data_IF_275688380186
#
_entry.id   IF_275688380186
#
_cell.length_a   1.000
_cell.length_b   1.000
_cell.length_c   1.000
_cell.angle_alpha   90.00
_cell.angle_beta   90.00
_cell.angle_gamma   90.00
#
_symmetry.space_group_name_H-M   'P 1'
#
loop_
_entity.id
_entity.type
_entity.pdbx_description
1 polymer ?
#
# COMPACT_ATOMS: atom_id res chain seq x y z
N UNK A 1 57.97 64.63 -65.45
CA UNK A 1 56.94 64.03 -65.22
C UNK A 1 56.72 64.06 -63.49
N UNK A 2 55.73 65.21 -63.05
CA UNK A 2 55.97 65.53 -61.71
C UNK A 2 54.92 65.23 -61.09
N UNK A 3 53.97 64.45 -61.83
CA UNK A 3 52.60 64.07 -60.83
C UNK A 3 53.08 62.39 -59.79
N UNK A 4 53.79 63.04 -59.19
CA UNK A 4 53.85 61.89 -58.21
C UNK A 4 52.21 60.96 -57.74
N UNK A 5 51.32 61.65 -57.53
CA UNK A 5 49.93 60.65 -58.00
C UNK A 5 49.68 59.60 -58.69
N UNK A 6 49.58 60.57 -60.10
CA UNK A 6 49.19 59.30 -60.93
C UNK A 6 50.28 58.15 -60.99
N UNK A 7 51.43 58.55 -60.65
CA UNK A 7 52.67 57.07 -60.79
C UNK A 7 51.73 56.41 -59.40
N UNK A 8 51.55 56.71 -58.53
CA UNK A 8 50.86 55.74 -57.06
C UNK A 8 49.65 54.86 -57.84
N UNK A 9 48.89 55.93 -58.62
CA UNK A 9 47.61 55.62 -59.28
C UNK A 9 47.84 54.32 -60.38
N UNK A 10 49.13 54.61 -60.97
CA UNK A 10 48.84 53.42 -61.96
C UNK A 10 49.53 52.43 -61.80
N UNK A 11 50.84 51.81 -60.54
CA UNK A 11 51.25 51.28 -60.23
C UNK A 11 49.89 50.44 -59.11
N UNK A 12 48.91 50.88 -58.28
CA UNK A 12 47.96 50.39 -57.19
C UNK A 12 47.06 49.73 -58.21
N UNK A 13 46.95 49.67 -59.77
CA UNK A 13 46.25 49.22 -60.50
C UNK A 13 46.73 47.84 -60.80
N UNK A 14 47.89 47.87 -61.11
CA UNK A 14 48.68 46.63 -61.61
C UNK A 14 48.92 45.63 -60.41
N UNK A 15 48.54 46.20 -58.90
CA UNK A 15 49.07 45.22 -58.20
C UNK A 15 47.74 43.98 -58.14
N UNK A 16 48.21 42.53 -58.41
CA UNK A 16 47.05 42.06 -58.15
C UNK A 16 47.64 40.97 -56.68
N UNK A 17 46.15 40.54 -55.78
CA UNK A 17 46.35 39.97 -54.84
C UNK A 17 46.11 38.18 -55.74
N UNK A 18 46.94 37.64 -54.76
CA UNK A 18 47.35 36.24 -54.86
C UNK A 18 47.46 35.65 -53.59
N UNK A 19 47.49 34.02 -53.70
CA UNK A 19 47.62 33.16 -52.69
C UNK A 19 46.07 33.85 -51.08
N UNK A 20 44.88 33.77 -51.39
CA UNK A 20 43.99 34.07 -50.87
C UNK A 20 43.82 33.07 -49.09
N UNK A 21 44.27 32.74 -49.40
CA UNK A 21 44.66 31.35 -48.04
C UNK A 21 45.31 32.10 -46.90
N UNK A 22 46.51 32.13 -47.48
CA UNK A 22 47.81 32.93 -46.71
C UNK A 22 47.48 34.23 -46.15
N UNK A 23 46.27 34.74 -46.85
CA UNK A 23 46.31 36.18 -46.45
C UNK A 23 45.17 36.03 -45.50
N UNK A 24 44.64 35.19 -45.23
CA UNK A 24 43.00 34.60 -44.36
C UNK A 24 43.30 34.31 -42.97
N UNK A 25 44.89 33.51 -43.13
CA UNK A 25 45.53 32.81 -41.91
C UNK A 25 45.11 34.09 -40.75
N UNK A 26 44.51 33.42 -39.37
CA UNK A 26 44.23 34.59 -38.28
C UNK A 26 45.36 34.54 -37.48
N UNK A 27 46.45 33.86 -37.78
CA UNK A 27 48.12 33.86 -37.07
C UNK A 27 48.89 35.32 -38.00
N UNK A 28 49.57 35.39 -36.85
CA UNK A 28 50.48 36.28 -37.15
C UNK A 28 51.55 36.03 -38.88
N UNK A 29 51.68 36.89 -39.61
CA UNK A 29 52.07 36.64 -40.61
C UNK A 29 53.28 37.87 -41.20
N UNK A 30 54.36 37.90 -41.67
CA UNK A 30 55.27 38.40 -41.77
C UNK A 30 55.07 39.43 -42.79
N UNK A 31 55.10 40.70 -42.72
CA UNK A 31 54.81 41.42 -43.83
C UNK A 31 55.68 41.13 -45.23
N UNK A 32 56.73 40.93 -44.91
CA UNK A 32 57.39 40.57 -46.41
C UNK A 32 56.75 39.41 -47.19
N UNK A 33 56.14 38.59 -46.24
CA UNK A 33 55.44 36.69 -46.94
C UNK A 33 54.39 37.61 -47.46
N UNK A 34 53.40 38.39 -47.02
CA UNK A 34 52.35 38.97 -47.52
C UNK A 34 52.16 39.56 -48.67
N UNK A 35 53.62 40.76 -48.79
CA UNK A 35 53.86 40.95 -50.08
C UNK A 35 54.81 40.06 -50.89
N UNK A 36 55.72 39.35 -51.04
CA UNK A 36 55.83 38.49 -52.06
C UNK A 36 55.11 37.17 -52.41
N UNK A 37 54.40 36.47 -51.59
CA UNK A 37 54.07 35.50 -51.78
C UNK A 37 52.85 35.73 -51.96
N UNK A 38 51.73 36.89 -51.81
CA UNK A 38 49.85 37.09 -51.45
C UNK A 38 50.10 38.20 -52.38
N UNK A 39 51.41 39.06 -53.17
CA UNK A 39 51.06 40.06 -54.16
C UNK A 39 51.57 39.53 -55.71
N UNK A 40 51.54 40.07 -57.25
CA UNK A 40 52.88 40.27 -58.03
C UNK A 40 53.97 41.16 -57.67
N UNK A 41 54.46 41.51 -56.18
CA UNK A 41 55.45 42.60 -56.07
C UNK A 41 56.71 42.01 -57.02
N UNK A 42 57.07 40.81 -56.72
CA UNK A 42 58.12 40.22 -57.47
C UNK A 42 57.74 40.35 -59.05
N UNK A 43 56.88 39.92 -59.60
CA UNK A 43 56.87 39.81 -61.20
C UNK A 43 56.85 41.73 -61.10
N UNK A 44 56.10 42.74 -60.72
CA UNK A 44 56.16 43.96 -61.29
C UNK A 44 57.36 44.94 -61.32
N UNK A 45 58.43 44.20 -60.12
CA UNK A 45 59.48 44.73 -59.95
C UNK A 45 60.35 44.26 -61.27
N UNK A 46 60.46 43.39 -61.57
CA UNK A 46 61.04 42.68 -62.96
C UNK A 46 60.35 43.02 -64.37
N UNK A 47 59.34 43.78 -64.02
CA UNK A 47 59.09 44.28 -65.02
C UNK A 47 59.89 44.73 -66.16
N UNK A 48 59.31 44.77 -67.86
CA UNK A 48 60.41 45.52 -68.52
C UNK A 48 59.95 47.20 -68.60
N UNK A 49 59.05 47.44 -68.05
CA UNK A 49 58.92 48.96 -67.80
C UNK A 49 59.57 49.43 -66.97
N UNK A 50 59.70 48.31 -65.72
CA UNK A 50 60.74 49.10 -64.12
C UNK A 50 61.84 48.77 -64.97
N UNK A 51 62.36 47.82 -65.75
CA UNK A 51 63.94 47.86 -65.80
C UNK A 51 64.54 48.61 -67.04
N UNK A 52 63.63 49.05 -67.99
CA UNK A 52 63.72 50.01 -68.97
C UNK A 52 64.39 51.71 -68.30
N UNK A 53 63.76 51.87 -67.09
CA UNK A 53 64.01 52.98 -66.41
C UNK A 53 65.27 53.45 -65.54
N UNK A 54 66.03 54.09 -65.67
CA UNK A 54 67.49 54.36 -64.83
C UNK A 54 67.23 54.73 -63.47
N UNK A 55 68.69 55.18 -63.00
CA UNK A 55 68.61 55.10 -61.48
C UNK A 55 68.94 56.43 -61.53
N UNK A 56 68.13 57.29 -60.96
CA UNK A 56 67.34 56.62 -59.70
C UNK A 56 65.58 56.90 -59.40
N UNK A 57 65.44 56.21 -60.89
CA UNK A 57 63.89 56.71 -61.38
C UNK A 57 63.44 55.12 -60.83
N UNK A 58 64.13 54.76 -61.11
CA UNK A 58 63.82 53.01 -61.04
C UNK A 58 63.84 52.85 -59.74
N UNK A 59 64.58 53.26 -58.56
CA UNK A 59 64.64 53.31 -57.01
C UNK A 59 63.10 53.71 -56.99
N UNK A 60 62.88 54.77 -57.15
CA UNK A 60 61.76 55.40 -56.89
C UNK A 60 60.21 54.56 -57.05
N UNK A 61 60.26 53.84 -58.08
CA UNK A 61 59.06 53.25 -58.90
C UNK A 61 59.06 51.80 -57.73
N UNK A 62 59.82 51.23 -57.37
CA UNK A 62 60.18 49.92 -56.87
C UNK A 62 60.27 50.63 -55.28
N UNK A 63 60.08 51.58 -54.62
CA UNK A 63 59.43 51.98 -53.26
C UNK A 63 58.13 51.76 -53.48
N UNK A 64 57.44 52.79 -54.76
CA UNK A 64 56.00 52.95 -54.92
C UNK A 64 55.50 51.35 -54.95
N UNK A 65 56.27 50.78 -56.17
CA UNK A 65 55.98 49.11 -55.97
C UNK A 65 55.53 48.58 -54.64
N UNK A 66 56.52 48.61 -53.77
CA UNK A 66 56.62 47.79 -52.77
C UNK A 66 55.64 48.26 -51.91
N UNK A 67 55.38 49.61 -51.79
CA UNK A 67 54.06 50.62 -50.85
C UNK A 67 53.00 49.60 -51.26
N UNK A 68 52.64 50.06 -52.45
CA UNK A 68 51.29 49.35 -53.31
C UNK A 68 51.10 48.21 -52.42
N UNK A 69 51.78 47.33 -52.67
CA UNK A 69 51.90 45.62 -53.01
C UNK A 69 51.34 45.60 -51.37
N UNK A 70 52.50 45.89 -50.72
CA UNK A 70 51.95 45.52 -49.05
C UNK A 70 50.94 46.37 -48.68
N UNK A 71 49.67 47.66 -49.03
CA UNK A 71 49.05 48.14 -48.79
C UNK A 71 47.53 47.57 -48.76
N UNK A 72 47.68 47.02 -50.53
CA UNK A 72 46.37 46.48 -50.69
C UNK A 72 46.37 44.93 -49.78
N UNK A 73 47.44 44.09 -50.10
CA UNK A 73 47.36 43.19 -48.99
C UNK A 73 47.29 43.27 -47.69
N UNK A 74 47.37 43.89 -47.13
CA UNK A 74 47.44 44.34 -45.19
C UNK A 74 45.66 45.44 -45.57
N UNK A 75 45.71 46.04 -46.13
CA UNK A 75 43.96 46.14 -46.47
C UNK A 75 43.13 45.26 -46.47
N UNK A 76 43.27 44.21 -47.53
CA UNK A 76 42.75 43.41 -47.70
C UNK A 76 42.55 42.28 -46.76
N UNK A 77 43.73 41.91 -46.12
CA UNK A 77 43.80 41.00 -44.72
C UNK A 77 42.79 41.77 -43.69
N UNK A 78 42.99 43.25 -43.24
CA UNK A 78 42.29 43.31 -42.20
C UNK A 78 40.63 43.28 -42.24
N UNK A 79 40.08 43.58 -43.62
CA UNK A 79 38.83 43.83 -44.31
C UNK A 79 38.22 41.69 -43.45
N UNK A 80 39.06 40.95 -44.17
CA UNK A 80 38.71 39.48 -43.59
C UNK A 80 38.69 39.07 -42.59
N UNK A 81 40.18 39.77 -41.47
CA UNK A 81 40.09 39.66 -40.23
C UNK A 81 38.39 39.94 -39.84
N UNK A 82 38.14 41.74 -40.13
CA UNK A 82 36.97 42.24 -39.66
C UNK A 82 35.74 40.61 -39.70
N UNK A 83 35.48 40.60 -40.71
CA UNK A 83 34.17 40.14 -41.80
C UNK A 83 34.66 38.79 -40.73
N UNK A 84 35.77 38.41 -40.36
CA UNK A 84 35.65 37.15 -39.28
C UNK A 84 35.39 37.18 -38.24
N UNK A 85 35.87 38.22 -37.34
CA UNK A 85 35.41 38.57 -36.14
C UNK A 85 34.04 39.18 -36.11
N UNK A 86 32.91 39.58 -37.06
CA UNK A 86 32.12 39.92 -37.15
C UNK A 86 30.96 38.91 -37.03
N UNK A 87 31.26 37.60 -38.20
CA UNK A 87 30.59 36.32 -38.01
C UNK A 87 31.20 35.52 -36.30
N UNK A 88 32.43 35.68 -35.92
CA UNK A 88 32.46 34.66 -34.92
C UNK A 88 31.51 35.53 -33.73
N UNK A 89 30.97 37.06 -33.90
CA UNK A 89 30.52 37.60 -32.43
C UNK A 89 28.88 37.41 -33.23
N UNK A 90 28.68 37.30 -34.21
CA UNK A 90 26.62 36.57 -34.31
C UNK A 90 26.37 35.46 -34.11
N UNK A 91 27.39 34.50 -33.98
CA UNK A 91 27.48 32.97 -33.63
C UNK A 91 27.69 32.80 -32.50
N UNK A 92 28.41 33.72 -31.53
CA UNK A 92 28.62 33.58 -30.23
C UNK A 92 26.95 34.24 -29.76
N UNK A 93 26.62 35.42 -30.39
CA UNK A 93 25.28 36.06 -29.63
C UNK A 93 24.22 34.94 -29.94
N UNK A 94 24.26 34.10 -31.30
CA UNK A 94 23.04 33.11 -31.58
C UNK A 94 23.19 32.10 -30.30
N UNK A 95 24.71 31.32 -29.92
CA UNK A 95 24.97 30.30 -29.12
C UNK A 95 24.23 30.78 -27.90
N UNK A 96 24.83 32.44 -26.92
CA UNK A 96 24.22 32.56 -25.93
C UNK A 96 22.47 32.74 -25.83
N UNK A 97 22.29 33.11 -27.11
CA UNK A 97 20.46 32.89 -27.23
C UNK A 97 20.00 31.65 -26.81
N UNK A 98 20.24 30.18 -27.47
CA UNK A 98 20.50 28.97 -27.37
C UNK A 98 20.77 28.45 -25.88
N UNK A 99 21.81 28.80 -25.32
CA UNK A 99 21.71 28.38 -23.78
C UNK A 99 20.83 29.17 -23.39
N UNK A 100 20.54 30.49 -23.36
CA UNK A 100 19.19 31.25 -22.37
C UNK A 100 17.74 30.08 -22.61
N UNK A 101 17.36 29.94 -23.59
CA UNK A 101 16.19 29.01 -24.19
C UNK A 101 16.20 27.53 -22.97
N UNK A 102 17.33 27.05 -23.50
CA UNK A 102 17.48 25.87 -22.78
C UNK A 102 17.47 25.72 -21.30
N UNK A 103 18.21 26.84 -20.98
CA UNK A 103 18.22 26.69 -19.42
C UNK A 103 16.34 26.98 -18.57
N UNK A 104 15.66 28.17 -19.70
CA UNK A 104 14.29 28.42 -19.51
C UNK A 104 13.71 27.08 -19.15
N UNK A 105 14.00 25.82 -20.04
CA UNK A 105 13.21 24.29 -20.45
C UNK A 105 13.88 23.85 -19.44
N UNK A 106 15.17 23.48 -19.50
CA UNK A 106 15.55 23.02 -17.68
C UNK A 106 14.41 23.48 -16.68
N UNK A 107 14.35 24.62 -16.59
CA UNK A 107 13.93 25.43 -14.96
C UNK A 107 12.61 25.13 -14.79
N UNK A 108 11.81 24.93 -16.16
CA UNK A 108 10.20 24.64 -16.47
C UNK A 108 10.18 22.90 -16.27
N UNK A 109 10.93 22.22 -16.81
CA UNK A 109 11.40 20.68 -16.41
C UNK A 109 11.19 19.99 -14.79
N UNK A 110 12.31 21.25 -14.27
CA UNK A 110 12.36 20.82 -13.11
C UNK A 110 11.36 21.48 -12.50
N UNK A 111 10.33 21.92 -12.21
CA UNK A 111 9.07 22.88 -11.97
C UNK A 111 7.99 21.74 -12.39
N UNK A 112 8.43 21.47 -12.93
CA UNK A 112 6.89 19.74 -13.55
C UNK A 112 7.59 18.82 -12.66
N UNK A 113 8.80 18.41 -12.76
CA UNK A 113 9.08 17.04 -11.67
C UNK A 113 8.99 17.28 -10.39
N UNK A 114 9.30 18.63 -9.87
CA UNK A 114 9.14 18.82 -8.49
C UNK A 114 7.34 18.69 -8.03
N UNK A 115 7.13 19.20 -8.78
CA UNK A 115 5.26 18.93 -8.60
C UNK A 115 4.59 17.73 -8.93
N UNK A 116 5.33 16.97 -9.58
CA UNK A 116 4.53 15.33 -9.93
C UNK A 116 5.07 15.04 -8.53
N UNK A 117 6.31 14.87 -7.83
CA UNK A 117 6.84 14.18 -7.00
C UNK A 117 6.30 14.81 -5.23
N UNK A 118 5.70 16.00 -5.39
CA UNK A 118 4.78 16.13 -4.27
C UNK A 118 3.20 15.69 -4.57
N UNK A 119 2.57 15.57 -5.51
CA UNK A 119 1.61 14.82 -5.90
C UNK A 119 1.58 13.32 -5.25
N UNK A 120 2.74 12.84 -6.04
CA UNK A 120 3.39 11.16 -5.63
C UNK A 120 2.94 11.31 -3.92
N UNK A 121 3.53 11.84 -3.32
CA UNK A 121 4.13 12.09 -1.80
C UNK A 121 2.40 11.92 -1.08
N UNK A 122 1.60 12.89 -1.82
CA UNK A 122 0.29 13.36 -1.46
C UNK A 122 -0.42 11.72 -1.61
N UNK A 123 -0.23 11.42 -2.90
CA UNK A 123 -0.92 9.96 -3.43
C UNK A 123 -0.43 8.75 -2.31
N UNK A 124 0.26 8.86 -1.96
CA UNK A 124 1.36 7.40 -1.15
C UNK A 124 0.79 7.80 0.72
N UNK A 125 0.77 8.94 0.52
CA UNK A 125 -0.41 9.33 2.11
C UNK A 125 -1.46 8.99 1.75
N UNK A 126 -2.50 9.74 1.14
CA UNK A 126 -3.68 9.29 0.56
C UNK A 126 -4.02 7.38 0.68
N UNK A 127 -3.04 6.52 0.05
CA UNK A 127 -3.05 5.15 -0.26
C UNK A 127 -2.72 4.57 1.24
N UNK A 128 -1.90 5.17 2.00
CA UNK A 128 -1.85 4.81 3.78
C UNK A 128 -2.57 4.89 4.38
N UNK A 129 -3.58 5.94 4.52
CA UNK A 129 -4.79 6.19 5.07
C UNK A 129 -6.12 4.93 4.57
N UNK A 130 -6.02 4.96 3.74
CA UNK A 130 -7.39 3.97 3.01
C UNK A 130 -6.80 2.81 3.37
N UNK A 131 -5.65 2.43 3.11
CA UNK A 131 -5.03 0.95 4.15
C UNK A 131 -5.87 0.77 5.28
N UNK A 132 -5.70 1.72 6.36
CA UNK A 132 -5.37 1.67 7.57
C UNK A 132 -7.09 1.58 7.47
N UNK A 133 -7.60 2.45 7.16
CA UNK A 133 -9.27 2.50 7.36
C UNK A 133 -9.74 0.98 6.51
N UNK A 134 -9.92 0.45 5.35
CA UNK A 134 -9.91 -0.81 4.76
C UNK A 134 -9.81 -1.84 5.85
N UNK A 135 -8.06 -1.83 6.73
CA UNK A 135 -7.72 -2.73 7.47
C UNK A 135 -8.91 -2.51 8.84
N UNK A 136 -9.14 -1.57 9.74
CA UNK A 136 -10.39 -0.88 10.45
C UNK A 136 -11.37 -1.94 10.05
N UNK A 137 -11.90 -1.53 9.04
CA UNK A 137 -13.70 -2.02 8.61
C UNK A 137 -13.58 -3.16 8.36
N UNK A 138 -12.17 -4.51 8.18
CA UNK A 138 -12.99 -5.34 8.12
C UNK A 138 -12.32 -5.87 9.42
N UNK A 139 -11.68 -5.59 10.38
CA UNK A 139 -11.64 -5.87 11.36
C UNK A 139 -13.47 -5.76 12.59
N UNK A 140 -13.83 -4.99 11.38
CA UNK A 140 -15.41 -4.89 12.48
C UNK A 140 -16.67 -5.58 12.10
N UNK A 141 -15.91 -6.12 10.78
CA UNK A 141 -16.80 -6.81 10.03
C UNK A 141 -16.42 -8.29 10.41
N UNK A 142 -15.51 -8.58 10.61
CA UNK A 142 -15.19 -9.84 11.62
C UNK A 142 -15.74 -10.13 13.09
N UNK A 143 -15.33 -8.75 14.01
CA UNK A 143 -16.21 -8.67 14.89
C UNK A 143 -17.61 -8.65 15.12
N UNK A 144 -18.39 -8.17 13.58
CA UNK A 144 -19.59 -8.40 13.84
C UNK A 144 -20.24 -9.61 13.55
N UNK A 145 -19.63 -10.59 12.66
CA UNK A 145 -19.89 -11.56 12.47
C UNK A 145 -19.36 -12.47 13.55
N UNK A 146 -18.85 -12.68 14.55
CA UNK A 146 -18.35 -13.40 15.62
C UNK A 146 -19.60 -13.19 16.74
N UNK A 147 -19.88 -11.81 16.51
CA UNK A 147 -21.28 -11.10 17.23
C UNK A 147 -22.94 -12.19 17.08
N UNK A 148 -22.66 -12.19 15.65
CA UNK A 148 -24.07 -12.77 15.15
C UNK A 148 -23.90 -14.51 15.58
N UNK A 149 -22.29 -15.02 15.21
CA UNK A 149 -22.45 -16.21 15.77
C UNK A 149 -22.84 -16.51 17.24
N UNK A 150 -22.09 -15.65 18.16
CA UNK A 150 -22.24 -16.28 19.46
C UNK A 150 -23.85 -15.64 19.93
N UNK A 151 -24.36 -14.74 19.32
CA UNK A 151 -25.87 -15.00 19.77
C UNK A 151 -26.84 -15.97 19.44
N UNK A 152 -26.49 -16.35 17.88
CA UNK A 152 -27.25 -17.91 17.54
C UNK A 152 -26.58 -19.02 18.02
N UNK A 153 -25.70 -18.95 19.00
CA UNK A 153 -25.01 -19.84 20.06
C UNK A 153 -25.86 -19.96 21.22
N UNK A 154 -25.79 -18.45 21.90
CA UNK A 154 -26.63 -18.24 23.33
C UNK A 154 -28.40 -18.83 22.75
N UNK A 155 -29.17 -18.63 21.98
CA UNK A 155 -30.36 -18.72 21.92
C UNK A 155 -30.52 -19.97 21.71
N UNK A 156 -29.17 -21.20 20.82
CA UNK A 156 -29.28 -22.28 20.97
C UNK A 156 -29.29 -22.89 22.43
N UNK A 157 -28.38 -22.26 23.21
CA UNK A 157 -28.43 -22.49 24.57
C UNK A 157 -29.11 -22.30 25.33
N UNK A 158 -30.05 -20.91 25.31
CA UNK A 158 -31.24 -21.23 26.09
C UNK A 158 -32.61 -22.06 25.44
N UNK A 159 -32.43 -22.36 24.82
CA UNK A 159 -33.33 -23.79 23.86
C UNK A 159 -33.00 -25.02 25.06
N UNK A 160 -31.51 -24.97 24.81
CA UNK A 160 -31.67 -26.21 25.46
C UNK A 160 -31.79 -26.07 27.49
N UNK A 161 -31.37 -24.64 27.76
CA UNK A 161 -31.66 -24.57 29.03
C UNK A 161 -33.10 -24.91 29.56
N UNK A 162 -33.72 -24.40 28.66
CA UNK A 162 -35.60 -24.20 28.89
C UNK A 162 -35.91 -25.77 28.88
N UNK A 163 -35.03 -26.50 28.05
CA UNK A 163 -35.88 -27.59 28.03
C UNK A 163 -35.56 -28.76 28.92
N UNK A 164 -33.99 -28.78 29.44
CA UNK A 164 -33.47 -29.14 31.03
C UNK A 164 -34.25 -28.70 31.79
N UNK A 165 -35.07 -27.43 31.79
CA UNK A 165 -35.89 -27.02 33.21
C UNK A 165 -37.40 -27.71 33.03
N UNK A 166 -37.64 -27.49 31.77
CA UNK A 166 -38.92 -28.27 31.47
C UNK A 166 -39.16 -29.71 32.34
N UNK A 167 -38.13 -30.75 31.75
CA UNK A 167 -37.84 -32.30 32.37
C UNK A 167 -37.53 -32.16 34.10
N UNK A 168 -36.77 -31.11 34.51
CA UNK A 168 -36.64 -30.96 35.40
C UNK A 168 -38.37 -30.87 36.46
N UNK A 169 -39.16 -29.98 36.19
CA UNK A 169 -40.23 -29.85 36.66
C UNK A 169 -41.22 -31.23 36.28
N UNK A 170 -40.91 -31.67 35.30
CA UNK A 170 -41.72 -33.33 35.22
C UNK A 170 -41.21 -34.51 35.97
N UNK A 171 -39.75 -34.11 36.14
CA UNK A 171 -39.12 -35.56 37.40
C UNK A 171 -39.52 -34.76 38.36
N UNK A 172 -39.74 -33.64 38.86
CA UNK A 172 -40.29 -33.87 40.07
C UNK A 172 -41.79 -33.73 40.59
N UNK A 173 -42.86 -33.39 39.52
CA UNK A 173 -43.75 -34.13 39.56
C UNK A 173 -44.22 -35.88 39.69
N UNK A 174 -43.53 -36.09 38.66
CA UNK A 174 -43.43 -37.46 38.92
C UNK A 174 -42.38 -38.17 40.15
N UNK A 175 -41.61 -37.63 40.80
CA UNK A 175 -41.06 -37.87 42.22
C UNK A 175 -42.19 -37.93 43.33
N UNK A 176 -43.28 -36.45 42.63
CA UNK A 176 -44.11 -36.70 43.97
C UNK A 176 -45.33 -37.85 43.89
N UNK A 177 -45.62 -38.14 42.71
CA UNK A 177 -46.46 -39.09 42.66
C UNK A 177 -46.06 -40.68 43.31
N UNK A 178 -44.65 -41.10 42.45
CA UNK A 178 -44.30 -42.07 42.67
C UNK A 178 -43.64 -41.91 44.51
N UNK A 179 -43.60 -40.56 45.52
CA UNK A 179 -43.65 -40.68 46.87
C UNK A 179 -45.49 -40.68 47.58
N UNK A 180 -46.38 -40.40 46.77
CA UNK A 180 -47.65 -40.55 47.29
C UNK A 180 -47.80 -42.14 47.00
N UNK A 181 -47.71 -42.89 46.05
CA UNK A 181 -47.59 -43.88 45.34
C UNK A 181 -47.01 -45.28 46.69
N UNK A 182 -45.39 -45.07 47.00
CA UNK A 182 -45.04 -45.14 48.27
C UNK A 182 -45.74 -45.14 49.64
N UNK A 183 -46.04 -44.12 50.55
CA UNK A 183 -46.76 -43.94 51.37
C UNK A 183 -48.14 -44.68 51.05
N UNK A 184 -48.50 -44.83 49.74
CA UNK A 184 -49.85 -45.73 50.17
C UNK A 184 -49.53 -47.35 50.45
N UNK A 185 -48.54 -47.18 49.97
CA UNK A 185 -48.53 -49.46 49.49
C UNK A 185 -47.52 -49.28 51.26
N UNK A 186 -47.18 -48.14 51.87
CA UNK A 186 -46.31 -48.48 53.40
C UNK A 186 -47.71 -48.54 54.00
N UNK A 187 -49.05 -47.35 54.25
CA UNK A 187 -49.87 -47.68 54.59
C UNK A 187 -50.96 -48.88 54.37
N UNK A 188 -50.67 -49.36 53.31
CA UNK A 188 -51.56 -50.83 53.44
C UNK A 188 -50.93 -51.59 54.21
N UNK A 189 -49.61 -51.68 53.80
CA UNK A 189 -48.80 -52.51 54.72
C UNK A 189 -49.28 -52.35 55.90
N UNK A 190 -49.14 -51.38 56.76
CA UNK A 190 -49.43 -50.86 58.10
C UNK A 190 -50.64 -51.69 58.63
N UNK A 191 -51.93 -51.48 57.61
CA UNK A 191 -53.10 -51.99 57.44
C UNK A 191 -53.31 -53.43 57.50
N UNK A 192 -52.68 -53.67 56.79
CA UNK A 192 -52.33 -55.32 56.47
C UNK A 192 -51.71 -56.33 57.92
N UNK A 193 -50.90 -55.11 58.72
CA UNK A 193 -50.05 -56.22 59.92
C UNK A 193 -51.07 -55.73 61.03
N UNK A 194 -51.69 -54.54 61.11
CA UNK A 194 -52.85 -54.86 62.41
C UNK A 194 -53.86 -55.64 61.73
N UNK A 195 -54.41 -55.50 60.65
CA UNK A 195 -55.50 -56.87 60.32
C UNK A 195 -55.09 -58.40 60.79
N UNK A 196 -53.74 -58.31 60.59
CA UNK A 196 -52.80 -59.64 60.70
C UNK A 196 -53.01 -59.71 61.84
N UNK A 197 -52.65 -58.49 63.08
CA UNK A 197 -52.66 -58.99 65.00
C UNK A 197 -54.17 -58.90 65.14
N UNK A 198 -54.97 -58.40 65.00
CA UNK A 198 -56.25 -58.77 64.84
C UNK A 198 -56.96 -59.93 64.76
N UNK A 199 -56.62 -60.33 63.59
CA UNK A 199 -56.88 -61.70 63.21
C UNK A 199 -56.32 -62.64 64.17
N UNK A 200 -55.13 -62.71 64.91
CA UNK A 200 -54.73 -63.39 65.51
C UNK A 200 -55.57 -63.36 67.09
N UNK A 201 -55.88 -62.52 67.77
CA UNK A 201 -56.42 -61.80 68.64
C UNK A 201 -57.60 -62.79 68.77
N UNK A 202 -58.16 -62.08 67.43
CA UNK A 202 -59.85 -62.96 66.96
C UNK A 202 -59.62 -64.33 67.61
N UNK A 203 -58.52 -64.99 66.84
CA UNK A 203 -57.80 -66.57 67.05
C UNK A 203 -57.99 -66.79 68.38
N UNK A 204 -57.20 -66.58 69.37
CA UNK A 204 -57.13 -66.52 70.59
C UNK A 204 -58.14 -66.29 71.72
N UNK A 205 -59.38 -65.55 71.14
CA UNK A 205 -60.64 -65.10 71.78
C UNK A 205 -61.73 -66.95 71.55
N UNK A 206 -61.68 -66.75 70.60
CA UNK A 206 -62.06 -68.01 69.69
C UNK A 206 -61.67 -69.53 70.70
N UNK A 207 -60.39 -69.66 70.69
CA UNK A 207 -60.14 -70.52 71.31
C UNK A 207 -60.87 -70.37 72.46
N UNK A 208 -60.63 -69.38 73.46
CA UNK A 208 -60.77 -69.18 74.83
C UNK A 208 -62.15 -69.15 74.99
N UNK A 209 -62.90 -68.83 74.28
CA UNK A 209 -64.12 -69.11 74.13
C UNK A 209 -65.06 -70.36 73.89
N UNK A 210 -63.86 -71.21 73.09
CA UNK A 210 -64.11 -72.65 72.34
C UNK A 210 -64.22 -73.56 74.10
N UNK A 211 -63.49 -73.43 74.54
CA UNK A 211 -62.44 -73.85 75.78
C UNK A 211 -63.76 -73.45 76.56
N UNK A 212 -64.18 -72.47 77.29
CA UNK A 212 -65.24 -72.16 77.97
C UNK A 212 -66.43 -72.62 77.59
N UNK A 213 -67.09 -72.79 76.00
CA UNK A 213 -68.03 -73.76 75.95
C UNK A 213 -68.21 -75.15 76.37
N UNK A 214 -66.84 -75.68 76.20
CA UNK A 214 -66.58 -77.17 76.61
C UNK A 214 -66.78 -77.42 78.24
N UNK A 215 -66.15 -76.15 78.75
CA UNK A 215 -66.03 -76.12 80.42
C UNK A 215 -67.34 -76.50 80.88
N UNK A 216 -68.77 -75.38 79.91
CA UNK A 216 -69.97 -75.07 80.08
C UNK A 216 -70.55 -76.06 80.21
N UNK A 217 -70.30 -76.79 78.77
CA UNK A 217 -71.03 -77.81 78.46
C UNK A 217 -70.79 -79.34 79.44
N UNK A 218 -69.73 -79.54 79.34
CA UNK A 218 -69.35 -80.48 80.73
C UNK A 218 -69.95 -80.39 81.88
N UNK A 219 -69.52 -79.09 82.70
CA UNK A 219 -70.95 -78.44 83.85
C UNK A 219 -72.27 -78.89 83.69
N UNK A 220 -72.90 -78.60 82.70
CA UNK A 220 -74.52 -78.73 82.14
C UNK A 220 -74.55 -80.04 81.99
N UNK A 221 -73.74 -81.05 81.67
CA UNK A 221 -73.70 -82.73 82.23
C UNK A 221 -73.80 -82.64 83.44
N UNK A 222 -72.78 -82.38 84.11
CA UNK A 222 -72.91 -82.91 85.34
C UNK A 222 -74.21 -82.42 85.77
N UNK A 223 -74.45 -81.41 86.11
CA UNK A 223 -75.69 -80.24 86.22
C UNK A 223 -76.59 -81.47 86.18
N UNK A 224 -77.29 -81.83 84.72
CA UNK A 224 -77.89 -83.05 84.47
C UNK A 224 -77.92 -84.16 85.10
N UNK A 225 -76.41 -84.68 85.27
CA UNK A 225 -76.36 -86.26 85.98
C UNK A 225 -77.16 -85.87 87.58
N UNK A 226 -76.74 -84.37 88.04
CA UNK A 226 -77.04 -84.11 89.61
C UNK A 226 -78.39 -83.86 89.66
N UNK A 227 -79.39 -83.48 88.40
CA UNK A 227 -80.76 -83.63 88.47
C UNK A 227 -81.27 -84.69 88.60
N UNK A 228 -81.16 -85.62 87.44
CA UNK A 228 -81.49 -87.13 87.61
C UNK A 228 -80.89 -87.80 88.74
N UNK A 229 -80.16 -87.36 89.15
CA UNK A 229 -80.20 -87.55 90.94
C UNK A 229 -81.07 -87.33 92.11
N UNK A 230 -80.90 -86.38 91.81
CA UNK A 230 -82.32 -85.85 92.83
C UNK A 230 -83.49 -86.32 92.50
N UNK A 231 -83.74 -86.52 90.92
CA UNK A 231 -85.48 -86.70 90.36
C UNK A 231 -85.60 -88.08 91.04
N UNK A 232 -84.51 -89.27 90.91
CA UNK A 232 -84.42 -90.18 91.56
C UNK A 232 -84.37 -90.51 92.87
N UNK A 233 -84.07 -89.56 93.58
CA UNK A 233 -84.48 -89.51 95.41
C UNK A 233 -85.70 -89.20 95.72
N UNK A 234 -86.58 -88.59 94.49
CA UNK A 234 -88.09 -88.03 94.75
C UNK A 234 -89.21 -89.32 94.78
N UNK A 235 -88.18 -90.34 94.21
CA UNK A 235 -89.46 -91.32 94.10
C UNK A 235 -89.12 -93.04 94.85
N UNK A 236 -88.81 -92.27 96.08
CA UNK A 236 -89.09 -93.53 96.98
C UNK A 236 -89.54 -93.33 98.18
#
# INVERSE_FOLDING_TARGET
MNDSKALFDYWYEQVRLKNHELVQVAGHVETYKLRHECTNYDELRLSREVQLLEEPERSKVIAIIKYECTAKVLQYRAGRLRDRANQLSETCGELETQKTKLLRLIQALQAKLFGKDKELEQYKARIAILEAENAALQADAENSQAEVQLRTELEKLQKQYDAVEKRRRELAQNNKSLGGRVAHTQRYKRQRDEAMIQVKELRAQLQSLTHENQQLRAENDRLRLALNRVENQAAL
#
